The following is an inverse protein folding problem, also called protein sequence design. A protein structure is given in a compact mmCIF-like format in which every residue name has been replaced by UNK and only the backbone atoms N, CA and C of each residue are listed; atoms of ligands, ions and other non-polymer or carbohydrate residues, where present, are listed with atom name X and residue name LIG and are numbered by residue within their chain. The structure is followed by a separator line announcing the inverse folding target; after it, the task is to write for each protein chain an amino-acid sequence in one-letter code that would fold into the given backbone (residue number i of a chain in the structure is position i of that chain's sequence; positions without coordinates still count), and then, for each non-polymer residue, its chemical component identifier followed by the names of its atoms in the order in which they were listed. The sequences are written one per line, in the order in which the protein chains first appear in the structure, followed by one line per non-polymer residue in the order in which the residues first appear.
data_IF_076228158443
#
_entry.id   IF_076228158443
#
_cell.length_a   1.000
_cell.length_b   1.000
_cell.length_c   1.000
_cell.angle_alpha   90.00
_cell.angle_beta   90.00
_cell.angle_gamma   90.00
#
_symmetry.space_group_name_H-M   'P 1'
#
loop_
_entity.id
_entity.type
_entity.pdbx_description
1 polymer ?
#
# COMPACT_ATOMS: atom_id res chain seq x y z
N UNK A 1 4.20 14.52 5.01
CA UNK A 1 6.24 14.13 5.32
C UNK A 1 6.61 12.83 4.14
N UNK A 2 6.04 12.25 4.29
CA UNK A 2 6.23 10.41 3.69
C UNK A 2 5.69 10.29 2.44
N UNK A 3 4.81 11.55 1.75
CA UNK A 3 4.35 11.60 0.05
C UNK A 3 5.97 11.65 -0.81
N UNK A 4 5.49 10.68 -1.67
CA UNK A 4 7.07 10.10 -2.41
C UNK A 4 8.20 9.83 -2.37
N UNK A 5 8.56 9.39 -0.80
CA UNK A 5 9.33 9.39 0.02
C UNK A 5 10.65 7.95 -0.63
N UNK A 6 9.66 7.44 -1.48
CA UNK A 6 10.20 6.34 -2.03
C UNK A 6 9.76 6.81 -3.49
N UNK A 7 10.75 8.10 -3.96
CA UNK A 7 10.81 8.56 -5.61
C UNK A 7 12.02 7.58 -6.46
N UNK A 8 11.89 8.30 -7.62
CA UNK A 8 12.61 7.87 -8.65
C UNK A 8 14.44 7.76 -8.41
N UNK A 9 14.63 8.83 -7.58
CA UNK A 9 16.40 8.62 -7.32
C UNK A 9 16.28 8.02 -5.77
N UNK A 10 15.33 7.83 -5.09
CA UNK A 10 15.36 7.01 -4.05
C UNK A 10 15.13 5.21 -4.87
N UNK A 11 14.46 4.61 -5.73
CA UNK A 11 14.93 3.82 -6.42
C UNK A 11 16.04 3.35 -6.93
N UNK A 12 16.81 4.51 -7.49
CA UNK A 12 17.86 4.56 -8.46
C UNK A 12 19.05 4.39 -7.20
N UNK A 13 18.94 4.11 -5.53
CA UNK A 13 19.90 3.91 -4.65
C UNK A 13 19.46 2.31 -4.06
N UNK A 14 18.54 1.84 -5.21
CA UNK A 14 18.68 0.39 -4.69
C UNK A 14 18.94 -0.59 -5.38
N UNK A 15 19.63 -2.14 -5.13
CA UNK A 15 20.40 -2.80 -5.50
C UNK A 15 19.43 -3.41 -6.96
N UNK A 16 20.11 -3.74 -7.81
CA UNK A 16 18.99 -4.27 -9.01
C UNK A 16 18.26 -5.72 -8.86
N UNK A 17 18.70 -6.72 -7.69
CA UNK A 17 18.49 -7.25 -7.38
C UNK A 17 17.17 -7.40 -5.98
N UNK A 18 16.84 -6.37 -5.52
CA UNK A 18 16.28 -6.04 -4.40
C UNK A 18 14.80 -6.00 -5.05
N UNK A 19 13.85 -6.39 -4.03
CA UNK A 19 12.15 -6.45 -3.97
C UNK A 19 11.70 -5.53 -3.22
N UNK A 20 10.89 -4.52 -3.70
CA UNK A 20 9.95 -3.06 -2.97
C UNK A 20 8.99 -4.06 -2.70
N UNK A 21 8.57 -3.77 -1.16
CA UNK A 21 6.89 -4.55 -0.74
C UNK A 21 6.54 -2.99 0.10
N UNK A 22 5.22 -2.70 -0.34
CA UNK A 22 4.57 -1.54 0.22
C UNK A 22 3.02 -2.15 0.28
N UNK A 23 2.68 -2.14 1.86
CA UNK A 23 1.63 -2.62 2.78
C UNK A 23 1.48 -1.58 3.63
N UNK A 24 2.22 -0.16 3.39
CA UNK A 24 1.74 0.93 3.93
C UNK A 24 0.67 1.92 4.02
N UNK A 25 1.04 2.56 3.21
CA UNK A 25 -0.22 3.48 2.64
C UNK A 25 0.28 3.85 0.98
N UNK A 26 -0.62 4.20 0.03
CA UNK A 26 -0.60 4.65 -1.17
C UNK A 26 -0.16 5.85 -0.98
N UNK A 27 0.80 6.34 -1.87
CA UNK A 27 1.80 7.93 -2.52
C UNK A 27 2.78 7.98 -1.53
N UNK A 28 3.24 6.63 -0.88
CA UNK A 28 4.50 6.48 -0.78
C UNK A 28 5.44 6.42 -1.19
N UNK A 29 5.11 5.61 -1.94
CA UNK A 29 6.15 5.44 -3.05
C UNK A 29 5.85 6.02 -4.56
N UNK A 30 6.55 6.29 -5.21
CA UNK A 30 5.61 7.40 -6.62
C UNK A 30 5.51 5.72 -7.73
N UNK A 31 4.38 5.77 -7.88
CA UNK A 31 4.14 4.45 -8.46
C UNK A 31 4.75 4.52 -10.07
N UNK A 32 4.85 5.61 -10.54
CA UNK A 32 5.10 5.98 -11.61
C UNK A 32 6.79 5.79 -12.22
N UNK A 33 7.32 6.37 -11.12
CA UNK A 33 9.07 5.88 -10.76
C UNK A 33 8.98 4.41 -10.36
N UNK A 34 7.90 3.64 -9.86
CA UNK A 34 8.11 1.90 -9.73
C UNK A 34 8.00 1.27 -11.10
N UNK A 35 7.22 1.50 -11.54
CA UNK A 35 7.03 1.36 -12.77
C UNK A 35 8.09 1.32 -13.87
N UNK A 36 8.43 2.56 -14.01
CA UNK A 36 9.73 2.72 -14.71
C UNK A 36 11.02 2.12 -14.16
N UNK A 37 11.12 1.89 -13.22
CA UNK A 37 12.05 1.07 -12.55
C UNK A 37 12.08 -0.70 -12.55
N UNK A 38 11.01 -0.89 -12.65
CA UNK A 38 10.55 -2.43 -12.66
C UNK A 38 10.74 -2.47 -14.56
N UNK A 39 10.60 -1.88 -15.68
CA UNK A 39 10.58 -2.04 -16.85
C UNK A 39 11.75 -1.74 -17.24
N UNK A 40 12.93 -1.34 -16.86
CA UNK A 40 13.77 -0.93 -17.08
C UNK A 40 14.87 -2.30 -16.41
N UNK A 41 14.01 -2.81 -15.80
CA UNK A 41 14.76 -4.12 -14.84
C UNK A 41 15.77 -3.73 -13.96
N UNK A 42 15.63 -2.31 -13.27
CA UNK A 42 16.63 -1.69 -12.26
C UNK A 42 16.11 -2.79 -10.40
N UNK A 43 15.04 -3.38 -10.70
CA UNK A 43 14.12 -4.23 -9.57
C UNK A 43 14.10 -5.24 -10.13
N UNK A 44 14.52 -6.40 -9.03
CA UNK A 44 13.78 -7.87 -9.29
C UNK A 44 12.48 -7.56 -9.15
N UNK A 45 11.66 -7.03 -8.28
CA UNK A 45 10.38 -7.19 -8.51
C UNK A 45 9.77 -5.98 -7.57
N UNK A 46 8.24 -5.93 -7.27
CA UNK A 46 7.35 -5.25 -6.47
C UNK A 46 6.28 -6.15 -6.15
N UNK A 47 5.89 -5.57 -4.84
CA UNK A 47 4.39 -6.36 -4.21
C UNK A 47 3.77 -4.98 -3.18
N UNK A 48 2.99 -4.62 -3.63
CA UNK A 48 1.52 -3.16 -3.61
C UNK A 48 0.22 -4.10 -3.31
N UNK A 49 -0.22 -3.61 -1.99
CA UNK A 49 -1.35 -3.98 -1.21
C UNK A 49 -2.03 -2.31 -1.53
N UNK A 50 -1.39 -1.63 -1.49
CA UNK A 50 -2.14 0.33 -1.68
C UNK A 50 -1.45 1.30 -2.47
N UNK A 51 -2.26 1.86 -2.96
CA UNK A 51 -2.48 2.64 -4.35
C UNK A 51 -3.09 4.24 -3.65
N UNK A 52 -1.53 4.79 -4.65
CA UNK A 52 -1.87 6.72 -4.86
C UNK A 52 -4.02 6.67 -5.01
N UNK A 53 -4.05 5.96 -5.76
CA UNK A 53 -5.88 6.21 -5.79
C UNK A 53 -6.27 5.09 -5.20
N UNK A 54 -7.44 4.98 -4.38
CA UNK A 54 -7.64 3.38 -3.98
C UNK A 54 -9.61 3.98 -3.96
N UNK A 55 -10.15 2.71 -4.95
CA UNK A 55 -10.20 1.46 -5.73
C UNK A 55 -9.31 1.80 -6.46
N UNK A 56 -8.51 1.15 -7.04
CA UNK A 56 -7.64 1.17 -8.15
C UNK A 56 -8.51 0.93 -10.07
N UNK A 57 -8.66 1.90 -10.21
CA UNK A 57 -9.16 2.33 -11.13
C UNK A 57 -8.47 1.58 -12.86
N UNK A 58 -9.08 1.22 -14.14
CA UNK A 58 -7.96 1.05 -15.15
C UNK A 58 -7.32 2.39 -16.08
N UNK A 59 -7.67 3.56 -15.30
CA UNK A 59 -7.14 4.13 -16.18
C UNK A 59 -5.48 4.53 -15.40
N UNK A 60 -5.61 4.54 -14.01
CA UNK A 60 -4.36 4.29 -13.15
C UNK A 60 -3.53 2.90 -12.47
N UNK A 61 -4.09 1.82 -13.34
CA UNK A 61 -4.04 0.67 -13.27
C UNK A 61 -2.84 0.44 -14.85
N UNK A 62 -3.22 1.10 -15.71
CA UNK A 62 -2.40 1.18 -16.61
C UNK A 62 -0.92 1.11 -16.56
N UNK A 63 -0.30 1.84 -15.91
CA UNK A 63 1.17 1.96 -15.50
C UNK A 63 1.49 0.66 -15.34
N UNK A 64 1.02 -0.19 -14.48
CA UNK A 64 1.74 -1.37 -14.45
C UNK A 64 1.41 -2.66 -15.40
N UNK A 65 0.42 -2.58 -16.47
CA UNK A 65 0.41 -3.11 -17.80
C UNK A 65 1.43 -3.81 -18.43
N UNK A 66 1.59 -4.66 -18.52
CA UNK A 66 2.97 -5.51 -19.37
C UNK A 66 4.43 -5.59 -18.15
N UNK A 67 4.06 -5.60 -17.07
CA UNK A 67 5.44 -5.65 -15.92
C UNK A 67 5.14 -6.93 -15.56
N UNK A 68 6.03 -7.76 -15.90
CA UNK A 68 6.16 -9.48 -15.34
C UNK A 68 6.69 -9.72 -14.11
N UNK A 69 6.62 -8.93 -13.25
CA UNK A 69 8.11 -8.63 -11.91
C UNK A 69 7.18 -7.42 -10.76
N UNK A 70 5.80 -7.53 -10.90
CA UNK A 70 4.60 -7.23 -9.66
C UNK A 70 3.89 -8.11 -9.49
N UNK A 71 3.17 -7.71 -8.32
CA UNK A 71 2.14 -8.69 -7.53
C UNK A 71 1.58 -7.40 -7.03
N UNK A 72 0.08 -7.23 -7.37
CA UNK A 72 -0.68 -6.29 -7.30
C UNK A 72 -2.44 -7.10 -6.41
N UNK A 73 -2.65 -6.26 -4.95
CA UNK A 73 -3.69 -7.01 -4.51
C UNK A 73 -4.20 -5.73 -4.13
N UNK A 74 -5.56 -5.86 -3.83
CA UNK A 74 -6.61 -4.84 -3.73
C UNK A 74 -6.10 -4.44 -2.31
N UNK A 75 -6.39 -3.56 -1.36
CA UNK A 75 -5.88 -3.05 0.51
C UNK A 75 -6.29 -3.96 1.23
N UNK A 76 -6.27 -5.39 1.52
CA UNK A 76 -6.25 -6.47 1.80
C UNK A 76 -5.83 -6.82 2.51
N UNK A 77 -4.49 -6.87 3.08
CA UNK A 77 -3.60 -7.31 3.89
C UNK A 77 -3.57 -7.11 5.22
N UNK A 78 -4.40 -5.99 5.73
CA UNK A 78 -5.26 -6.01 6.88
C UNK A 78 -6.59 -6.66 6.85
N UNK A 79 -7.23 -6.97 6.24
CA UNK A 79 -8.53 -7.21 6.24
C UNK A 79 -8.98 -8.96 6.39
N UNK A 80 -8.29 -8.95 7.60
CA UNK A 80 -8.46 -10.81 7.72
C UNK A 80 -9.73 -10.73 8.48
N UNK A 81 -10.17 -12.08 8.84
CA UNK A 81 -11.21 -12.76 9.71
C UNK A 81 -10.97 -12.24 11.41
N UNK A 82 -9.74 -12.86 11.48
CA UNK A 82 -9.21 -11.98 12.84
C UNK A 82 -9.18 -11.34 13.27
N UNK A 83 -8.32 -9.82 12.21
CA UNK A 83 -8.39 -8.90 11.96
C UNK A 83 -9.65 -7.69 12.44
N UNK A 84 -10.59 -8.07 11.71
CA UNK A 84 -12.39 -8.04 11.80
C UNK A 84 -12.63 -7.90 13.06
N UNK A 85 -12.42 -9.33 13.50
CA UNK A 85 -13.23 -9.56 15.29
C UNK A 85 -12.52 -8.69 15.85
N UNK A 86 -10.91 -8.39 16.05
CA UNK A 86 -10.29 -7.62 17.01
C UNK A 86 -10.70 -5.84 16.99
N UNK A 87 -11.10 -5.70 15.29
CA UNK A 87 -11.15 -4.66 15.17
C UNK A 87 -12.51 -3.84 15.66
N UNK A 88 -13.18 -4.60 15.87
CA UNK A 88 -14.88 -5.08 16.00
C UNK A 88 -14.88 -4.96 17.84
N UNK A 89 -14.62 -5.73 18.16
CA UNK A 89 -14.26 -5.46 19.61
C UNK A 89 -13.85 -4.17 19.94
N UNK A 90 -12.63 -3.73 19.77
CA UNK A 90 -12.30 -2.28 20.30
C UNK A 90 -13.35 -1.31 19.66
N UNK A 91 -13.57 -1.34 18.81
CA UNK A 91 -14.38 -0.22 18.29
C UNK A 91 -16.14 -0.73 19.71
N UNK A 92 -16.51 -1.61 19.35
CA UNK A 92 -17.74 -1.81 20.54
C UNK A 92 -17.20 -1.01 21.61
N UNK A 93 -16.29 -1.23 22.49
CA UNK A 93 -15.40 -1.09 23.51
C UNK A 93 -15.54 0.25 24.08
N UNK A 94 -15.02 0.85 22.94
CA UNK A 94 -14.81 2.39 22.57
C UNK A 94 -15.64 3.27 22.90
N UNK A 95 -17.04 2.81 21.83
CA UNK A 95 -18.23 3.35 21.82
C UNK A 95 -19.01 3.16 23.18
N UNK A 96 -19.26 2.04 23.54
CA UNK A 96 -19.59 2.06 25.25
C UNK A 96 -18.83 2.64 26.03
N UNK A 97 -17.43 2.97 26.39
CA UNK A 97 -16.65 3.64 26.97
C UNK A 97 -17.13 5.13 26.84
N UNK A 98 -17.84 5.80 25.55
CA UNK A 98 -17.98 7.22 25.30
C UNK A 98 -19.28 7.17 25.84
N UNK A 99 -20.22 6.51 25.44
CA UNK A 99 -21.63 6.63 25.86
C UNK A 99 -21.83 6.38 27.23
N UNK A 100 -21.35 5.58 27.66
CA UNK A 100 -21.21 5.30 29.40
C UNK A 100 -20.76 6.78 30.17
N UNK A 101 -19.63 7.32 29.56
CA UNK A 101 -19.31 8.85 30.58
C UNK A 101 -19.93 9.91 29.74
N UNK A 102 -20.98 9.36 29.14
CA UNK A 102 -21.98 11.01 28.58
C UNK A 102 -22.98 11.25 29.85
N UNK A 103 -23.41 10.40 30.65
CA UNK A 103 -23.77 10.40 32.24
C UNK A 103 -23.34 11.28 33.14
N UNK A 104 -22.24 11.54 33.26
CA UNK A 104 -21.25 12.53 34.43
C UNK A 104 -21.65 13.80 34.04
#
# INVERSE_FOLDING_TARGET
ETRHQIDADALKLMKKDSVLINAARGGVVDENALADALHRGALAGAALDVFEKEPLDAVHGQRFEGLKNIILTPHIAGVTVESNVRVSDLIADLVLGHLGNSNE
#
